data_IF_747012470335
#
_entry.id   IF_747012470335
#
_cell.length_a   1.000
_cell.length_b   1.000
_cell.length_c   1.000
_cell.angle_alpha   90.00
_cell.angle_beta   90.00
_cell.angle_gamma   90.00
#
_symmetry.space_group_name_H-M   'P 1'
#
loop_
_entity.id
_entity.type
_entity.pdbx_description
1 polymer ?
#
# COMPACT_ATOMS: atom_id res chain seq x y z
N UNK A 1 -21.18 25.82 10.68
CA UNK A 1 -21.52 25.68 9.53
C UNK A 1 -20.46 26.33 8.47
N UNK A 2 -19.59 25.06 7.51
CA UNK A 2 -18.57 25.81 6.93
C UNK A 2 -19.14 26.30 5.73
N UNK A 3 -18.46 27.53 5.12
CA UNK A 3 -18.88 28.04 3.88
C UNK A 3 -17.22 28.52 3.43
N UNK A 4 -17.52 28.04 2.23
CA UNK A 4 -16.34 28.29 0.93
C UNK A 4 -16.34 29.88 0.81
N UNK A 5 -15.42 30.58 1.05
CA UNK A 5 -14.99 31.88 1.08
C UNK A 5 -14.66 32.19 -0.43
N UNK A 6 -14.93 32.85 -1.49
CA UNK A 6 -13.86 32.91 -2.33
C UNK A 6 -13.19 34.19 -1.91
N UNK A 7 -11.83 34.10 -2.60
CA UNK A 7 -11.01 35.27 -2.67
C UNK A 7 -11.31 36.43 -3.29
N UNK A 8 -11.35 36.14 -4.58
CA UNK A 8 -11.51 36.85 -5.31
C UNK A 8 -12.64 37.28 -6.59
N UNK A 9 -14.09 36.63 -6.21
CA UNK A 9 -15.15 37.25 -6.75
C UNK A 9 -15.24 38.85 -6.50
N UNK A 10 -15.08 39.75 -7.07
CA UNK A 10 -15.70 40.90 -6.31
C UNK A 10 -17.10 40.96 -6.94
N UNK A 11 -17.76 41.53 -6.67
CA UNK A 11 -19.07 41.86 -6.54
C UNK A 11 -19.64 41.90 -7.91
N UNK A 12 -18.79 42.16 -8.93
CA UNK A 12 -19.20 42.46 -10.27
C UNK A 12 -19.39 40.99 -10.90
N UNK A 13 -19.87 40.20 -10.72
CA UNK A 13 -20.51 39.20 -11.62
C UNK A 13 -21.25 39.32 -12.13
N UNK A 14 -21.68 40.22 -13.12
CA UNK A 14 -22.30 40.84 -14.18
C UNK A 14 -22.01 39.99 -15.57
N UNK A 15 -23.60 39.29 -15.77
CA UNK A 15 -23.78 38.86 -17.05
C UNK A 15 -24.67 40.01 -17.88
N UNK A 16 -24.05 40.56 -18.25
CA UNK A 16 -24.21 41.39 -19.19
C UNK A 16 -25.43 41.72 -20.54
N UNK A 17 -25.08 40.36 -21.12
CA UNK A 17 -26.04 40.41 -22.09
C UNK A 17 -27.06 39.62 -22.27
N UNK A 18 -27.83 39.67 -22.71
CA UNK A 18 -28.93 37.99 -22.70
C UNK A 18 -28.65 37.09 -23.05
N UNK A 19 -27.78 36.94 -23.92
CA UNK A 19 -26.78 35.56 -24.73
C UNK A 19 -25.86 35.13 -23.38
N UNK A 20 -25.34 35.88 -22.72
CA UNK A 20 -24.82 35.18 -21.32
C UNK A 20 -25.64 34.76 -20.30
N UNK A 21 -26.61 35.25 -20.00
CA UNK A 21 -27.58 34.96 -19.11
C UNK A 21 -27.80 33.80 -19.53
N UNK A 22 -28.28 33.49 -20.77
CA UNK A 22 -29.01 32.26 -21.22
C UNK A 22 -27.52 30.65 -20.93
N UNK A 23 -26.63 31.46 -21.86
CA UNK A 23 -25.76 30.42 -21.73
C UNK A 23 -25.31 29.97 -20.30
N UNK A 24 -25.29 30.61 -19.31
CA UNK A 24 -24.77 30.28 -18.01
C UNK A 24 -25.83 29.62 -17.58
N UNK A 25 -27.53 30.11 -17.53
CA UNK A 25 -28.76 29.33 -17.43
C UNK A 25 -28.21 27.81 -17.71
N UNK A 26 -28.02 27.53 -18.97
CA UNK A 26 -28.37 26.22 -19.50
C UNK A 26 -27.10 25.61 -19.12
N UNK A 27 -25.88 25.89 -18.67
CA UNK A 27 -24.65 25.44 -18.16
C UNK A 27 -24.81 25.03 -16.58
N UNK A 28 -25.69 26.03 -16.07
CA UNK A 28 -25.65 25.86 -14.75
C UNK A 28 -27.25 24.93 -14.28
N UNK A 29 -27.97 24.58 -15.45
CA UNK A 29 -29.17 23.67 -15.32
C UNK A 29 -28.29 22.44 -15.96
N UNK A 30 -27.57 22.10 -16.30
CA UNK A 30 -26.77 21.14 -17.32
C UNK A 30 -25.66 20.38 -15.72
N UNK A 31 -24.87 21.75 -15.03
CA UNK A 31 -24.51 20.79 -13.86
C UNK A 31 -25.80 20.53 -12.21
N UNK A 32 -26.64 20.61 -12.89
CA UNK A 32 -27.98 20.12 -11.84
C UNK A 32 -28.04 21.27 -11.01
N UNK A 33 -28.03 22.22 -11.37
CA UNK A 33 -28.74 22.96 -10.19
C UNK A 33 -30.11 23.84 -10.31
N UNK A 34 -30.91 23.87 -9.38
CA UNK A 34 -32.20 24.27 -9.45
C UNK A 34 -32.86 25.47 -10.46
N UNK A 35 -33.62 25.65 -11.27
CA UNK A 35 -34.17 26.91 -11.96
C UNK A 35 -34.64 28.12 -11.08
N UNK A 36 -34.74 27.24 -8.91
CA UNK A 36 -35.06 28.44 -8.56
C UNK A 36 -34.06 29.03 -7.92
N UNK A 37 -32.59 28.65 -7.76
CA UNK A 37 -31.23 28.75 -7.80
C UNK A 37 -30.40 29.63 -8.66
N UNK A 38 -30.78 29.04 -9.89
CA UNK A 38 -30.10 29.63 -11.05
C UNK A 38 -30.48 30.95 -11.16
N UNK A 39 -31.81 31.41 -11.47
CA UNK A 39 -32.29 33.01 -11.32
C UNK A 39 -31.93 33.99 -10.19
N UNK A 40 -31.41 33.12 -9.19
CA UNK A 40 -31.07 34.03 -8.01
C UNK A 40 -29.61 34.13 -8.17
N UNK A 41 -28.77 33.05 -8.98
CA UNK A 41 -27.33 33.03 -8.78
C UNK A 41 -27.59 34.20 -10.09
N UNK A 42 -28.36 34.12 -10.77
CA UNK A 42 -28.43 35.60 -12.24
C UNK A 42 -28.61 36.95 -11.58
N UNK A 43 -28.86 36.90 -10.81
CA UNK A 43 -29.60 37.89 -9.90
C UNK A 43 -28.99 38.99 -9.18
N UNK A 44 -28.09 37.68 -7.97
CA UNK A 44 -27.48 37.82 -7.01
C UNK A 44 -26.34 37.34 -6.63
N UNK A 45 -25.81 37.21 -7.30
CA UNK A 45 -24.41 36.02 -7.44
C UNK A 45 -24.02 35.68 -5.98
N UNK A 46 -23.89 36.36 -4.98
CA UNK A 46 -22.80 36.65 -3.87
C UNK A 46 -23.71 36.05 -2.81
N UNK A 47 -25.28 36.21 -2.59
CA UNK A 47 -25.90 36.41 -1.55
C UNK A 47 -26.46 34.60 -2.39
N UNK A 48 -26.69 34.30 -3.27
CA UNK A 48 -27.22 33.04 -3.85
C UNK A 48 -26.11 32.27 -3.37
N UNK A 49 -25.27 32.03 -4.11
CA UNK A 49 -23.89 31.38 -4.00
C UNK A 49 -23.50 31.13 -2.75
N UNK A 50 -23.49 31.73 -2.09
CA UNK A 50 -23.04 31.56 -0.43
C UNK A 50 -24.63 30.98 0.76
N UNK A 51 -25.66 31.13 -0.13
CA UNK A 51 -26.77 30.47 0.46
C UNK A 51 -26.58 28.60 -0.15
N UNK A 52 -26.23 28.06 -1.06
CA UNK A 52 -25.85 26.96 -1.49
C UNK A 52 -25.04 26.38 -0.21
N UNK A 53 -25.11 24.91 -0.80
CA UNK A 53 -24.19 23.95 -0.34
C UNK A 53 -22.69 23.64 -1.09
N UNK A 54 -21.67 23.46 -0.25
CA UNK A 54 -20.22 23.24 -0.69
C UNK A 54 -19.79 22.28 -2.05
N UNK A 55 -20.86 21.27 -2.59
CA UNK A 55 -20.76 20.65 -3.16
C UNK A 55 -21.67 21.66 -4.61
N UNK A 56 -22.93 22.47 -4.33
CA UNK A 56 -23.05 23.10 -5.21
C UNK A 56 -22.68 24.18 -5.51
N UNK A 57 -22.39 24.80 -5.04
CA UNK A 57 -21.36 25.77 -5.14
C UNK A 57 -19.81 25.57 -6.24
N UNK A 58 -19.15 24.23 -5.57
CA UNK A 58 -18.35 23.97 -6.41
C UNK A 58 -18.88 23.52 -8.27
N UNK A 59 -20.17 23.17 -8.55
CA UNK A 59 -20.97 22.83 -9.23
C UNK A 59 -20.89 24.17 -10.41
N UNK A 60 -21.21 25.26 -9.29
CA UNK A 60 -21.64 27.07 -10.06
C UNK A 60 -20.35 27.23 -10.43
N UNK A 61 -19.32 27.44 -9.91
CA UNK A 61 -17.99 27.77 -10.28
C UNK A 61 -17.43 26.70 -11.03
N UNK A 62 -17.50 25.59 -11.05
CA UNK A 62 -17.08 24.84 -12.76
C UNK A 62 -17.99 25.18 -14.13
N UNK A 63 -19.28 25.23 -14.05
CA UNK A 63 -20.19 25.33 -14.76
C UNK A 63 -19.71 27.11 -15.28
N UNK A 64 -19.63 27.79 -14.85
CA UNK A 64 -19.56 29.32 -14.82
C UNK A 64 -18.06 29.74 -15.80
N UNK A 65 -16.92 28.87 -15.06
CA UNK A 65 -15.90 29.29 -15.42
C UNK A 65 -15.41 28.84 -16.99
N UNK A 66 -16.49 28.17 -17.37
CA UNK A 66 -16.48 27.90 -19.06
C UNK A 66 -16.90 28.96 -19.80
N UNK A 67 -17.70 30.23 -18.99
CA UNK A 67 -18.35 31.16 -19.38
C UNK A 67 -17.33 32.26 -19.63
N UNK A 68 -16.89 32.08 -18.58
CA UNK A 68 -15.77 33.73 -18.11
C UNK A 68 -14.93 33.68 -17.45
N UNK A 69 -13.56 32.68 -17.83
CA UNK A 69 -12.28 32.48 -17.29
C UNK A 69 -11.79 33.99 -16.61
N UNK A 70 -11.90 34.88 -17.46
CA UNK A 70 -11.24 35.75 -17.12
C UNK A 70 -11.70 36.59 -15.61
N UNK A 71 -12.90 36.29 -15.42
CA UNK A 71 -13.79 36.61 -13.77
C UNK A 71 -13.63 35.39 -13.29
N UNK A 72 -13.67 33.99 -13.14
CA UNK A 72 -13.21 32.83 -11.91
C UNK A 72 -11.90 32.65 -12.36
N UNK A 73 -10.93 32.82 -11.64
CA UNK A 73 -9.53 32.58 -11.25
C UNK A 73 -9.96 30.55 -11.02
N UNK A 74 -9.38 29.65 -11.61
CA UNK A 74 -9.13 28.26 -11.52
C UNK A 74 -8.58 28.18 -9.91
N UNK A 75 -8.21 28.95 -9.45
CA UNK A 75 -7.27 29.33 -8.07
C UNK A 75 -7.98 30.22 -7.62
N UNK A 76 -9.11 30.38 -7.76
CA UNK A 76 -10.44 30.93 -6.27
C UNK A 76 -11.10 29.90 -5.52
N UNK A 77 -9.61 29.84 -4.63
CA UNK A 77 -9.77 29.05 -3.73
C UNK A 77 -11.03 28.37 -2.49
N UNK A 78 -11.55 27.63 -2.33
CA UNK A 78 -12.60 27.60 -1.25
C UNK A 78 -11.95 27.25 -0.24
N UNK A 79 -11.82 27.94 0.38
CA UNK A 79 -11.53 28.70 1.96
C UNK A 79 -12.53 28.37 2.91
N UNK A 80 -12.08 27.03 3.38
CA UNK A 80 -12.90 26.46 4.94
C UNK A 80 -13.13 27.40 5.57
N UNK A 81 -13.98 28.39 6.03
CA UNK A 81 -14.47 29.61 7.18
C UNK A 81 -14.35 28.58 8.24
N UNK A 82 -13.75 28.45 9.47
CA UNK A 82 -13.55 28.32 10.44
C UNK A 82 -13.71 29.00 11.74
N UNK A 83 -14.73 29.43 11.46
CA UNK A 83 -15.13 30.46 12.74
C UNK A 83 -15.81 30.01 14.47
N UNK A 84 -15.31 28.82 14.40
CA UNK A 84 -15.69 28.35 15.68
C UNK A 84 -14.22 28.31 16.67
N UNK A 85 -13.95 29.22 17.45
CA UNK A 85 -12.55 30.03 18.35
C UNK A 85 -12.15 29.36 19.51
N UNK A 86 -12.89 27.85 19.85
CA UNK A 86 -12.13 27.37 20.72
C UNK A 86 -11.27 25.97 20.33
N UNK A 87 -10.73 25.63 19.24
CA UNK A 87 -10.37 24.16 18.78
C UNK A 87 -8.85 24.43 18.00
N UNK A 88 -8.80 25.75 18.40
CA UNK A 88 -7.73 26.64 17.27
C UNK A 88 -6.45 26.25 16.70
N UNK A 89 -6.01 24.38 17.48
CA UNK A 89 -4.68 24.57 16.93
C UNK A 89 -4.82 22.95 15.93
N UNK A 90 -6.02 22.27 15.91
CA UNK A 90 -5.67 21.42 14.92
C UNK A 90 -6.24 21.25 13.10
N UNK A 91 -7.00 22.47 13.08
CA UNK A 91 -7.77 23.07 11.88
C UNK A 91 -6.10 23.60 10.81
N UNK A 92 -5.57 24.54 11.31
CA UNK A 92 -5.21 25.03 10.35
C UNK A 92 -4.06 24.29 9.54
N UNK A 93 -3.21 23.27 9.71
CA UNK A 93 -2.36 22.68 8.78
C UNK A 93 -2.86 21.93 7.65
N UNK A 94 -4.42 22.18 7.36
CA UNK A 94 -5.32 21.27 6.01
C UNK A 94 -5.88 22.60 4.97
N UNK A 95 -5.95 23.67 5.82
CA UNK A 95 -6.97 24.54 4.88
C UNK A 95 -6.34 25.81 4.32
N UNK A 96 -4.90 25.99 3.92
CA UNK A 96 -4.07 26.73 3.45
C UNK A 96 -3.70 25.42 1.93
N UNK A 97 -4.06 24.44 1.82
CA UNK A 97 -3.35 23.82 0.48
C UNK A 97 -3.80 24.54 -0.42
N UNK A 98 -3.52 25.12 -1.88
CA UNK A 98 -4.46 25.76 -3.16
C UNK A 98 -3.52 24.43 -4.03
N UNK A 99 -4.07 23.82 -4.64
CA UNK A 99 -3.98 22.84 -5.79
C UNK A 99 -3.92 23.45 -7.32
N UNK A 100 -3.23 23.28 -8.06
CA UNK A 100 -3.04 23.77 -9.26
C UNK A 100 -4.42 23.35 -10.51
N UNK A 101 -4.91 22.33 -10.53
CA UNK A 101 -5.79 21.62 -10.81
C UNK A 101 -6.68 20.90 -10.41
N UNK A 102 -7.61 20.97 -10.43
CA UNK A 102 -9.61 20.30 -10.13
C UNK A 102 -9.46 20.36 -8.63
N UNK A 103 -9.07 22.33 -8.12
CA UNK A 103 -8.57 22.41 -6.86
C UNK A 103 -9.60 22.13 -5.84
N UNK A 104 -11.06 22.88 -6.26
CA UNK A 104 -11.79 22.77 -5.32
C UNK A 104 -12.38 21.25 -5.35
N UNK A 105 -12.06 20.55 -5.90
CA UNK A 105 -12.77 19.25 -6.04
C UNK A 105 -11.76 18.06 -5.00
N UNK A 106 -10.47 18.24 -4.82
CA UNK A 106 -9.06 18.03 -4.11
C UNK A 106 -9.66 18.66 -2.51
N UNK A 107 -10.12 19.82 -2.75
CA UNK A 107 -10.39 20.46 -1.08
C UNK A 107 -11.63 19.95 -0.50
N UNK A 108 -12.35 19.98 -1.37
CA UNK A 108 -13.71 19.15 -0.79
C UNK A 108 -13.11 17.37 -0.23
N UNK A 109 -13.17 17.18 -0.78
CA UNK A 109 -12.51 15.78 -0.69
C UNK A 109 -11.79 15.16 0.34
N UNK A 110 -11.04 16.39 0.50
CA UNK A 110 -10.51 16.23 1.41
C UNK A 110 -11.25 16.48 2.84
N UNK A 111 -11.73 17.52 2.79
CA UNK A 111 -12.81 18.40 3.92
C UNK A 111 -13.92 17.43 4.63
N UNK A 112 -14.20 16.06 3.61
CA UNK A 112 -15.73 15.46 3.70
C UNK A 112 -15.00 14.21 4.19
N UNK A 113 -13.17 13.70 3.64
CA UNK A 113 -12.84 12.52 4.38
C UNK A 113 -12.23 13.29 5.94
N UNK A 114 -12.21 14.28 6.23
CA UNK A 114 -11.62 14.99 7.61
C UNK A 114 -12.85 14.55 8.50
N UNK A 115 -14.07 14.96 8.02
CA UNK A 115 -15.56 14.39 9.19
C UNK A 115 -15.71 13.25 9.30
N UNK A 116 -14.95 12.06 8.60
CA UNK A 116 -15.75 10.82 8.66
C UNK A 116 -14.62 9.98 9.25
N UNK A 117 -13.26 10.24 8.97
CA UNK A 117 -11.77 9.45 8.61
C UNK A 117 -10.99 10.00 10.71
N UNK A 118 -10.07 9.06 10.57
CA UNK A 118 -9.29 9.41 11.74
C UNK A 118 -7.64 10.15 11.08
N UNK A 119 -7.54 11.15 11.50
CA UNK A 119 -6.09 11.82 12.06
C UNK A 119 -4.49 11.43 11.10
N UNK A 120 -4.66 9.77 11.21
CA UNK A 120 -3.42 9.66 10.18
C UNK A 120 -3.87 9.06 8.66
N UNK A 121 -5.10 8.44 7.91
CA UNK A 121 -6.09 8.08 6.93
C UNK A 121 -5.61 10.10 6.29
N UNK A 122 -6.09 11.00 7.31
CA UNK A 122 -6.09 12.36 6.53
C UNK A 122 -4.86 13.01 6.16
N UNK A 123 -3.87 12.67 7.03
CA UNK A 123 -2.10 12.78 6.78
C UNK A 123 -1.62 12.11 5.19
N UNK A 124 -2.04 10.82 4.78
CA UNK A 124 -1.84 10.02 4.55
C UNK A 124 -2.55 10.30 3.18
N UNK A 125 -3.95 11.06 2.70
CA UNK A 125 -4.78 11.35 2.02
C UNK A 125 -4.14 12.92 1.35
N UNK A 126 -3.95 13.82 2.42
CA UNK A 126 -3.56 14.59 1.64
C UNK A 126 -2.11 14.80 1.42
N UNK A 127 -1.29 13.95 1.21
CA UNK A 127 0.41 13.72 1.24
C UNK A 127 -0.15 13.46 -0.69
N UNK A 128 -1.00 12.46 -0.62
CA UNK A 128 -1.16 11.79 -2.30
C UNK A 128 -2.04 12.93 -2.68
N UNK A 129 -2.63 13.60 -2.26
CA UNK A 129 -3.43 14.44 -3.32
C UNK A 129 -2.01 16.01 -3.81
N UNK A 130 -0.96 16.40 -3.14
CA UNK A 130 -0.14 16.64 -3.20
C UNK A 130 1.00 16.35 -4.20
N UNK A 131 1.38 14.49 -3.84
CA UNK A 131 2.02 14.63 -5.02
C UNK A 131 1.32 14.48 -6.48
N UNK A 132 0.05 14.04 -6.36
CA UNK A 132 -0.45 13.86 -7.40
C UNK A 132 -0.53 15.58 -7.90
N UNK A 133 -1.09 16.95 -7.36
CA UNK A 133 -1.27 17.58 -8.06
C UNK A 133 0.16 18.38 -8.46
N UNK A 134 1.33 17.78 -7.83
CA UNK A 134 2.81 17.97 -8.17
C UNK A 134 3.22 17.30 -9.65
N UNK A 135 2.66 15.97 -9.84
CA UNK A 135 3.04 15.29 -11.25
C UNK A 135 1.56 16.02 -12.33
N UNK A 136 0.53 16.50 -12.06
CA UNK A 136 -0.39 17.04 -12.90
C UNK A 136 0.22 18.82 -13.63
N UNK A 137 0.86 18.80 -12.58
CA UNK A 137 1.71 20.14 -12.47
C UNK A 137 2.81 20.35 -13.54
N UNK A 138 3.52 18.96 -13.17
CA UNK A 138 4.56 18.53 -14.41
C UNK A 138 4.26 18.53 -16.03
N UNK A 139 2.99 17.73 -15.71
CA UNK A 139 2.55 17.23 -17.57
C UNK A 139 1.17 18.07 -17.98
N UNK A 140 1.11 19.40 -17.35
CA UNK A 140 0.57 20.57 -17.58
C UNK A 140 -1.21 20.12 -17.60
N UNK A 141 -1.76 18.70 -16.60
CA UNK A 141 -2.60 18.55 -17.03
C UNK A 141 -3.66 17.67 -16.17
N UNK A 142 -4.64 18.00 -15.63
CA UNK A 142 -4.71 17.36 -14.31
C UNK A 142 -5.91 16.35 -14.49
N UNK A 143 -6.11 15.44 -13.72
CA UNK A 143 -6.21 14.28 -13.18
C UNK A 143 -7.63 13.68 -13.94
N UNK A 144 -8.36 14.05 -14.25
CA UNK A 144 -9.56 13.78 -15.14
C UNK A 144 -9.09 13.90 -16.54
N UNK A 145 -8.17 14.09 -17.16
CA UNK A 145 -7.75 14.06 -18.61
C UNK A 145 -6.75 12.94 -18.81
N UNK A 146 -6.34 12.62 -17.79
CA UNK A 146 -5.21 11.55 -17.86
C UNK A 146 -5.57 10.59 -18.76
N UNK A 147 -4.82 9.93 -19.23
CA UNK A 147 -4.68 8.82 -20.19
C UNK A 147 -3.70 7.36 -19.89
N UNK A 148 -4.11 6.46 -19.91
CA UNK A 148 -3.75 5.24 -19.54
C UNK A 148 -1.72 5.39 -19.47
N UNK A 149 -1.31 6.36 -20.26
CA UNK A 149 0.49 6.34 -20.34
C UNK A 149 0.33 7.45 -19.47
N UNK A 150 -0.20 8.12 -19.07
CA UNK A 150 -0.47 9.26 -18.02
C UNK A 150 -0.25 8.77 -16.56
N UNK A 151 -1.62 7.71 -16.21
CA UNK A 151 -1.52 6.42 -15.34
C UNK A 151 -0.27 5.78 -14.78
N UNK A 152 0.14 5.20 -15.55
CA UNK A 152 1.48 4.68 -15.70
C UNK A 152 2.99 5.71 -15.24
N UNK A 153 2.98 6.68 -16.09
CA UNK A 153 4.18 7.54 -15.60
C UNK A 153 3.33 8.30 -13.62
N UNK A 154 2.45 8.44 -13.58
CA UNK A 154 2.14 8.44 -12.30
C UNK A 154 2.43 7.69 -11.54
N UNK A 155 2.46 6.35 -11.33
CA UNK A 155 2.95 5.38 -10.90
C UNK A 155 4.90 5.07 -10.39
N UNK A 156 5.18 5.64 -11.72
CA UNK A 156 6.84 5.89 -11.77
C UNK A 156 7.18 6.87 -10.95
N UNK A 157 6.56 7.84 -11.20
CA UNK A 157 6.73 9.20 -10.73
C UNK A 157 6.58 8.93 -8.73
N UNK A 158 5.65 8.19 -8.56
CA UNK A 158 5.38 8.26 -6.77
C UNK A 158 6.13 6.78 -6.23
N UNK A 159 6.42 5.79 -7.43
CA UNK A 159 7.88 5.11 -6.99
C UNK A 159 9.33 5.58 -6.72
N UNK A 160 9.41 6.71 -7.31
CA UNK A 160 10.51 8.00 -7.36
C UNK A 160 10.57 8.50 -6.31
N UNK A 161 9.68 9.18 -5.43
CA UNK A 161 9.41 9.59 -4.37
C UNK A 161 10.43 8.96 -3.35
N UNK A 162 11.22 9.22 -2.67
CA UNK A 162 12.48 8.72 -1.60
C UNK A 162 11.16 8.97 -0.10
N UNK A 163 11.63 7.43 0.45
CA UNK A 163 10.85 6.64 0.95
C UNK A 163 9.55 6.16 0.80
N UNK A 164 9.04 6.57 -0.27
CA UNK A 164 7.55 5.19 -0.41
C UNK A 164 8.19 4.11 -0.68
N UNK A 165 8.03 3.17 0.40
CA UNK A 165 7.69 1.69 0.13
C UNK A 165 6.12 1.41 -0.71
N UNK A 166 6.61 -0.47 -0.50
CA UNK A 166 5.62 -1.10 -1.48
C UNK A 166 4.08 -0.05 -0.97
N UNK A 167 3.99 -0.31 0.57
CA UNK A 167 2.48 -0.27 1.43
C UNK A 167 1.99 1.28 1.23
N UNK A 168 3.05 2.36 0.89
CA UNK A 168 2.49 3.57 0.99
C UNK A 168 1.92 4.09 -0.47
N UNK A 169 2.68 3.38 -1.48
CA UNK A 169 2.74 3.23 -2.88
C UNK A 169 1.53 2.59 -2.61
N UNK A 170 0.87 1.64 -2.53
CA UNK A 170 -0.79 0.99 -1.97
C UNK A 170 -1.59 2.37 -1.55
N UNK A 171 -1.07 2.87 -0.61
CA UNK A 171 -2.05 4.43 -0.18
C UNK A 171 -2.35 4.83 -1.07
N UNK A 172 -1.45 5.48 -2.03
CA UNK A 172 -1.33 6.45 -2.44
C UNK A 172 -2.13 6.05 -3.54
N UNK A 173 -1.99 5.19 -4.46
CA UNK A 173 -2.71 3.94 -5.42
C UNK A 173 -4.65 4.29 -4.89
N UNK A 174 -4.63 4.00 -3.45
CA UNK A 174 -5.87 3.97 -2.99
C UNK A 174 -6.90 5.18 -2.68
N UNK A 175 -5.70 5.91 -2.16
CA UNK A 175 -6.50 7.51 -2.04
C UNK A 175 -6.54 8.00 -3.54
N UNK A 176 -5.67 8.25 -4.07
CA UNK A 176 -6.28 8.89 -5.98
C UNK A 176 -7.40 8.30 -6.30
N UNK A 177 -8.04 6.99 -6.34
CA UNK A 177 -8.84 6.46 -6.94
C UNK A 177 -10.18 6.47 -6.03
N UNK A 178 -9.95 6.91 -4.87
CA UNK A 178 -10.83 7.05 -3.89
C UNK A 178 -11.64 8.74 -4.24
N UNK A 179 -10.42 9.82 -4.55
CA UNK A 179 -10.55 10.87 -5.13
C UNK A 179 -11.33 10.85 -6.14
N UNK A 180 -11.06 10.25 -7.59
CA UNK A 180 -11.64 9.99 -9.11
C UNK A 180 -13.04 9.37 -8.48
N UNK A 181 -13.40 8.46 -8.05
CA UNK A 181 -14.69 8.05 -7.65
C UNK A 181 -15.39 9.05 -6.87
N UNK A 182 -14.92 10.40 -6.79
CA UNK A 182 -15.76 10.66 -5.97
C UNK A 182 -15.72 12.30 -6.64
N UNK A 183 -14.86 12.42 -7.70
CA UNK A 183 -15.09 13.42 -8.63
C UNK A 183 -15.99 13.04 -9.62
N UNK A 184 -15.89 11.52 -10.10
CA UNK A 184 -17.34 11.05 -10.80
C UNK A 184 -18.67 11.16 -10.51
N UNK A 185 -18.93 10.80 -9.08
CA UNK A 185 -19.70 10.75 -8.56
C UNK A 185 -20.72 11.78 -8.52
N UNK A 186 -20.02 12.57 -7.56
CA UNK A 186 -20.36 13.79 -7.17
C UNK A 186 -20.40 15.39 -7.27
N UNK A 187 -18.86 15.39 -8.13
CA UNK A 187 -18.62 16.37 -9.00
C UNK A 187 -19.43 16.53 -10.76
N UNK A 188 -18.87 15.47 -11.35
CA UNK A 188 -19.45 15.02 -12.71
C UNK A 188 -20.83 14.85 -13.07
N UNK A 189 -21.75 15.12 -14.05
CA UNK A 189 -22.80 14.49 -14.07
C UNK A 189 -22.16 13.52 -15.69
N UNK A 190 -21.23 13.73 -16.26
CA UNK A 190 -21.41 12.75 -17.66
C UNK A 190 -21.42 11.45 -17.80
N UNK A 191 -21.28 10.47 -18.23
CA UNK A 191 -21.09 9.07 -18.05
C UNK A 191 -20.26 8.75 -19.36
N UNK A 192 -18.92 9.21 -19.27
CA UNK A 192 -17.90 8.71 -20.35
C UNK A 192 -16.69 8.18 -19.58
N UNK A 193 -16.61 8.12 -18.30
CA UNK A 193 -15.44 7.93 -17.77
C UNK A 193 -15.26 6.89 -16.66
N UNK A 194 -16.38 6.15 -16.48
CA UNK A 194 -16.51 4.58 -15.72
C UNK A 194 -16.16 3.29 -16.10
N UNK A 195 -15.49 3.48 -16.93
CA UNK A 195 -14.91 2.34 -17.87
C UNK A 195 -13.32 2.54 -17.55
N UNK A 196 -13.20 3.22 -17.39
CA UNK A 196 -11.50 3.75 -17.10
C UNK A 196 -11.10 3.26 -15.73
N UNK A 197 -11.71 3.56 -14.82
CA UNK A 197 -11.78 3.19 -12.67
C UNK A 197 -11.35 1.64 -12.87
N UNK A 198 -12.01 1.04 -14.54
CA UNK A 198 -12.19 -0.52 -13.75
C UNK A 198 -11.09 -1.18 -14.80
N UNK A 199 -10.23 -1.19 -15.49
CA UNK A 199 -9.30 -1.63 -16.29
C UNK A 199 -8.23 -1.87 -15.72
N UNK A 200 -7.90 -0.12 -14.88
CA UNK A 200 -6.76 0.08 -14.29
C UNK A 200 -6.25 -0.99 -12.84
N UNK A 201 -7.28 -1.78 -12.19
CA UNK A 201 -6.94 -2.67 -11.28
C UNK A 201 -5.91 -3.98 -11.41
N UNK A 202 -6.30 -4.11 -12.41
CA UNK A 202 -5.04 -4.96 -12.90
C UNK A 202 -3.76 -4.70 -13.60
N UNK A 203 -3.91 -3.38 -13.68
CA UNK A 203 -2.30 -2.66 -14.23
C UNK A 203 -1.64 -2.01 -13.13
N UNK A 204 -2.33 -2.15 -11.96
CA UNK A 204 -1.80 -1.36 -10.73
C UNK A 204 -1.07 -2.24 -10.06
N UNK A 205 -2.09 -3.43 -9.91
CA UNK A 205 -2.02 -5.33 -9.04
C UNK A 205 -0.77 -5.69 -9.98
N UNK A 206 -0.27 -5.03 -11.23
CA UNK A 206 0.85 -6.04 -11.79
C UNK A 206 1.65 -4.95 -11.96
N UNK A 207 1.89 -3.44 -11.64
CA UNK A 207 2.92 -2.53 -11.61
C UNK A 207 3.51 -2.55 -10.21
N UNK A 208 2.92 -2.74 -9.06
CA UNK A 208 3.07 -2.59 -7.53
C UNK A 208 3.64 -4.10 -7.53
N UNK A 209 3.82 -5.26 -8.53
CA UNK A 209 4.00 -6.53 -8.34
C UNK A 209 5.34 -6.40 -9.45
N UNK A 210 5.62 -5.46 -9.91
CA UNK A 210 7.19 -5.24 -10.42
C UNK A 210 8.11 -4.86 -9.84
N UNK A 211 7.34 -3.67 -9.10
CA UNK A 211 8.77 -3.33 -7.72
C UNK A 211 8.76 -4.38 -6.34
N UNK A 212 7.95 -5.46 -6.10
CA UNK A 212 8.14 -6.54 -5.75
C UNK A 212 9.05 -7.37 -6.44
N UNK A 213 10.16 -7.32 -6.05
CA UNK A 213 11.28 -8.11 -6.81
C UNK A 213 11.96 -8.26 -8.31
N UNK A 214 12.49 -7.56 -8.38
CA UNK A 214 13.75 -8.10 -9.09
C UNK A 214 14.53 -9.34 -8.63
N UNK A 215 14.28 -10.36 -9.20
CA UNK A 215 14.76 -12.27 -9.23
C UNK A 215 16.57 -11.30 -8.73
N UNK A 216 16.77 -11.11 -7.56
CA UNK A 216 18.20 -10.75 -7.43
C UNK A 216 19.00 -11.83 -7.33
N UNK A 217 18.88 -12.75 -8.41
CA UNK A 217 19.51 -14.07 -8.69
C UNK A 217 19.61 -15.11 -6.93
N UNK A 218 18.66 -14.64 -6.59
CA UNK A 218 18.52 -15.26 -5.20
C UNK A 218 17.71 -16.83 -5.29
N UNK A 219 18.43 -17.95 -5.00
CA UNK A 219 17.87 -19.38 -4.69
C UNK A 219 18.15 -19.61 -3.73
N UNK A 220 17.73 -21.04 -3.61
CA UNK A 220 17.69 -21.79 -2.95
C UNK A 220 19.47 -22.09 -2.01
N UNK A 221 20.52 -21.90 -3.17
CA UNK A 221 21.91 -21.97 -3.21
C UNK A 221 22.09 -20.96 -2.34
N UNK A 222 21.57 -19.66 -2.93
CA UNK A 222 21.72 -18.04 -2.21
C UNK A 222 21.89 -18.71 -1.11
N UNK A 223 20.48 -18.94 -0.47
CA UNK A 223 19.54 -18.99 0.87
C UNK A 223 20.79 -19.82 1.45
N UNK A 224 21.73 -21.02 1.12
CA UNK A 224 22.55 -22.10 1.51
C UNK A 224 23.84 -21.40 1.98
N UNK A 225 24.12 -21.07 1.23
CA UNK A 225 25.64 -19.93 0.82
C UNK A 225 25.87 -18.20 2.11
N UNK A 226 24.64 -18.13 2.32
CA UNK A 226 24.09 -16.80 3.06
C UNK A 226 24.41 -17.58 4.14
N UNK A 227 23.69 -18.51 4.83
CA UNK A 227 23.24 -19.42 5.93
C UNK A 227 24.91 -19.99 6.99
N UNK A 228 25.85 -20.26 5.59
CA UNK A 228 27.43 -20.36 6.37
C UNK A 228 27.77 -19.52 6.24
N UNK A 229 27.39 -18.09 6.25
CA UNK A 229 28.11 -16.75 6.42
C UNK A 229 27.85 -16.44 7.57
N UNK A 230 26.61 -16.35 8.07
CA UNK A 230 26.09 -16.17 9.51
C UNK A 230 26.62 -16.87 10.64
N UNK A 231 27.67 -16.70 11.63
CA UNK A 231 27.68 -17.04 12.73
C UNK A 231 26.91 -17.82 13.32
N UNK A 232 25.46 -17.67 13.29
CA UNK A 232 24.49 -18.21 14.30
C UNK A 232 23.57 -18.32 13.54
N UNK A 233 23.31 -20.22 14.15
CA UNK A 233 21.91 -20.69 12.88
C UNK A 233 20.76 -20.28 13.38
N UNK A 234 20.60 -20.15 14.55
CA UNK A 234 18.89 -18.80 14.66
C UNK A 234 18.90 -17.81 13.48
N UNK A 235 19.95 -17.24 13.19
CA UNK A 235 19.64 -16.36 12.21
C UNK A 235 18.83 -16.91 10.71
N UNK A 236 20.04 -17.81 10.19
CA UNK A 236 18.99 -18.50 9.19
C UNK A 236 17.96 -19.40 9.49
N UNK A 237 17.64 -19.94 10.28
CA UNK A 237 16.46 -20.83 10.51
C UNK A 237 15.10 -19.85 9.65
N UNK A 238 15.14 -18.32 9.93
CA UNK A 238 13.25 -17.86 9.62
C UNK A 238 13.37 -17.39 8.41
N UNK A 239 14.46 -16.78 7.34
CA UNK A 239 14.53 -17.01 6.53
C UNK A 239 14.31 -18.36 5.49
N UNK A 240 14.97 -19.33 5.81
CA UNK A 240 14.55 -21.32 5.37
C UNK A 240 13.36 -21.09 5.49
N UNK A 241 12.74 -21.31 6.78
CA UNK A 241 11.03 -21.90 7.27
C UNK A 241 10.41 -21.01 6.50
N UNK A 242 10.44 -19.34 5.73
CA UNK A 242 9.60 -18.58 5.25
C UNK A 242 9.67 -19.30 3.59
N UNK A 243 11.10 -19.32 3.17
CA UNK A 243 10.83 -20.36 1.91
C UNK A 243 10.29 -20.99 1.98
N UNK A 244 10.28 -22.45 2.77
CA UNK A 244 10.02 -23.47 2.67
C UNK A 244 8.26 -23.42 2.77
N UNK A 245 8.15 -22.66 3.60
CA UNK A 245 6.22 -22.52 3.31
C UNK A 245 5.83 -22.23 4.79
N UNK A 246 6.50 -22.00 5.77
CA UNK A 246 6.22 -21.77 7.41
C UNK A 246 5.54 -20.12 6.82
N UNK A 247 4.52 -19.83 7.37
CA UNK A 247 3.72 -18.59 7.74
C UNK A 247 4.47 -17.43 8.62
N UNK A 248 4.60 -16.30 8.13
CA UNK A 248 4.64 -15.26 8.67
C UNK A 248 3.50 -14.12 8.91
N UNK A 249 2.70 -13.88 10.43
CA UNK A 249 1.78 -12.65 10.46
C UNK A 249 2.29 -11.42 10.88
N UNK A 250 1.34 -10.51 10.65
CA UNK A 250 1.09 -9.46 11.44
C UNK A 250 0.53 -9.34 13.08
N UNK A 251 -0.45 -10.97 13.15
CA UNK A 251 -0.53 -11.02 14.19
C UNK A 251 0.16 -12.23 14.97
N UNK A 252 0.68 -11.79 16.01
CA UNK A 252 1.75 -12.81 16.85
C UNK A 252 1.27 -14.38 16.78
N UNK A 253 -0.16 -13.97 17.36
CA UNK A 253 -0.78 -15.55 17.49
C UNK A 253 -1.66 -15.90 16.57
N UNK A 254 -1.54 -15.66 15.15
CA UNK A 254 -1.30 -16.11 13.89
C UNK A 254 -0.19 -16.57 13.16
N UNK A 255 1.03 -15.95 13.67
CA UNK A 255 1.90 -16.48 13.27
C UNK A 255 2.19 -17.90 13.08
N UNK A 256 2.65 -18.60 12.00
CA UNK A 256 3.09 -19.97 12.70
C UNK A 256 4.72 -19.84 12.65
N UNK A 257 5.47 -19.04 12.62
CA UNK A 257 6.94 -19.20 12.39
C UNK A 257 6.89 -19.05 14.30
N UNK A 258 6.59 -17.80 14.49
CA UNK A 258 6.64 -17.46 16.08
C UNK A 258 5.96 -18.99 17.10
N UNK A 259 5.30 -19.39 16.92
CA UNK A 259 4.72 -20.67 17.53
C UNK A 259 5.23 -21.83 17.40
N UNK A 260 6.51 -22.29 16.31
CA UNK A 260 7.05 -23.48 15.52
C UNK A 260 7.30 -24.24 17.36
N UNK A 261 7.24 -25.43 17.44
CA UNK A 261 7.82 -26.09 18.54
C UNK A 261 8.95 -27.26 17.79
N UNK A 262 9.72 -27.85 18.76
CA UNK A 262 10.75 -28.62 18.15
C UNK A 262 9.79 -29.84 18.16
N UNK A 263 9.12 -30.18 18.50
CA UNK A 263 7.75 -31.35 18.61
C UNK A 263 7.17 -31.42 16.98
N UNK A 264 6.80 -30.50 16.95
CA UNK A 264 6.33 -30.22 15.83
C UNK A 264 6.97 -30.72 13.78
N UNK A 265 8.78 -31.24 14.16
CA UNK A 265 9.46 -31.47 13.62
C UNK A 265 9.87 -33.11 13.65
N UNK A 266 9.16 -33.59 12.67
CA UNK A 266 9.27 -35.31 12.81
C UNK A 266 10.24 -35.85 11.51
N UNK A 267 11.25 -35.57 11.81
CA UNK A 267 12.22 -36.11 10.65
C UNK A 267 12.45 -34.85 9.73
N UNK A 268 12.36 -35.42 8.40
CA UNK A 268 12.14 -34.07 7.41
C UNK A 268 10.79 -33.34 7.03
N UNK A 269 9.75 -33.60 8.37
CA UNK A 269 8.35 -32.86 7.82
C UNK A 269 7.89 -32.18 9.25
N UNK A 270 7.84 -30.80 8.78
CA UNK A 270 7.28 -29.74 9.65
C UNK A 270 5.64 -29.65 9.80
N UNK A 271 4.75 -30.42 10.71
CA UNK A 271 3.55 -29.94 10.86
C UNK A 271 3.08 -28.56 11.45
N UNK A 272 2.31 -28.27 10.63
CA UNK A 272 1.84 -26.71 11.21
C UNK A 272 0.64 -27.45 11.50
N UNK A 273 0.41 -27.23 13.00
CA UNK A 273 -1.44 -27.18 13.71
C UNK A 273 -2.16 -25.82 13.47
N UNK A 274 -3.22 -26.30 13.73
CA UNK A 274 -4.39 -25.17 13.70
C UNK A 274 -5.57 -24.99 12.56
N UNK A 275 -6.03 -23.41 12.14
CA UNK A 275 -7.21 -23.28 11.25
C UNK A 275 -6.54 -23.87 10.06
N UNK A 276 -5.43 -24.77 9.57
CA UNK A 276 -5.31 -25.22 8.24
C UNK A 276 -3.81 -25.72 8.14
N UNK A 277 -4.20 -27.33 9.05
CA UNK A 277 -2.98 -28.04 9.40
C UNK A 277 -2.85 -28.68 8.10
N UNK A 278 -1.62 -28.49 8.40
CA UNK A 278 -0.83 -29.33 7.00
C UNK A 278 0.59 -29.59 7.35
N UNK A 279 1.43 -30.40 6.13
CA UNK A 279 3.01 -30.81 6.71
C UNK A 279 3.80 -30.33 5.71
N UNK A 280 4.59 -29.71 6.11
CA UNK A 280 5.90 -28.97 5.17
C UNK A 280 6.88 -30.21 5.50
N UNK A 281 6.80 -30.76 3.79
CA UNK A 281 8.41 -31.48 4.16
C UNK A 281 9.41 -30.43 3.51
N UNK A 282 10.46 -30.39 4.48
CA UNK A 282 11.96 -29.49 4.33
C UNK A 282 13.14 -30.00 3.67
N UNK A 283 14.16 -29.08 2.92
CA UNK A 283 14.70 -29.75 2.50
C UNK A 283 15.91 -30.35 3.61
N UNK A 284 16.84 -31.37 2.96
CA UNK A 284 17.38 -31.76 4.61
C UNK A 284 18.63 -30.28 4.70
N UNK A 285 18.75 -29.65 4.07
CA UNK A 285 19.86 -28.91 4.66
C UNK A 285 18.81 -28.11 5.77
N UNK A 286 17.88 -27.68 5.50
CA UNK A 286 17.08 -27.07 6.57
C UNK A 286 16.42 -27.47 8.06
N UNK A 287 16.39 -28.96 7.42
CA UNK A 287 16.08 -29.65 8.61
C UNK A 287 17.61 -29.54 9.53
N UNK A 288 18.46 -29.60 9.04
CA UNK A 288 20.11 -29.72 9.46
C UNK A 288 20.24 -28.11 10.05
N UNK A 289 20.11 -27.32 9.51
CA UNK A 289 20.29 -25.79 10.39
C UNK A 289 19.27 -25.20 11.41
N UNK A 290 17.91 -26.06 11.52
CA UNK A 290 16.67 -25.55 12.14
C UNK A 290 17.22 -26.89 13.37
N UNK A 291 17.56 -28.68 13.26
CA UNK A 291 18.88 -29.13 14.60
C UNK A 291 19.80 -28.02 15.32
N UNK A 292 20.64 -27.84 14.10
CA UNK A 292 21.73 -26.93 15.09
C UNK A 292 21.15 -25.96 15.44
N UNK A 293 20.48 -24.96 15.25
CA UNK A 293 19.85 -24.08 16.16
C UNK A 293 19.30 -24.36 17.23
N UNK A 294 18.59 -25.70 17.20
CA UNK A 294 17.85 -26.50 17.98
C UNK A 294 19.15 -27.07 19.25
N UNK A 295 20.18 -26.97 19.03
CA UNK A 295 20.90 -27.75 19.65
C UNK A 295 21.89 -26.40 20.58
N UNK A 296 21.54 -25.29 19.31
CA UNK A 296 23.28 -24.38 19.55
C UNK A 296 22.80 -23.82 21.35
N UNK A 297 23.72 -24.27 22.28
CA UNK A 297 23.80 -23.34 23.41
C UNK A 297 24.64 -22.26 23.54
N UNK A 298 23.93 -21.19 23.99
CA UNK A 298 23.76 -19.63 23.77
C UNK A 298 25.22 -19.17 24.95
N UNK A 299 26.21 -18.51 24.67
CA UNK A 299 27.06 -18.23 25.54
C UNK A 299 26.48 -16.72 25.77
N UNK A 300 26.58 -15.99 27.12
CA UNK A 300 26.37 -14.41 26.97
C UNK A 300 27.09 -13.66 27.63
N UNK A 301 27.73 -12.66 27.21
CA UNK A 301 28.78 -11.59 28.07
C UNK A 301 27.41 -11.05 28.59
N UNK A 302 28.24 -10.91 29.81
CA UNK A 302 27.60 -10.01 30.99
C UNK A 302 28.62 -9.22 31.86
N UNK A 303 28.52 -8.36 31.71
CA UNK A 303 29.50 -7.39 32.04
C UNK A 303 31.04 -7.43 31.74
N UNK A 304 31.56 -7.75 30.52
CA UNK A 304 32.56 -8.20 30.13
C UNK A 304 32.91 -9.37 30.29
N UNK A 305 32.28 -10.36 30.95
CA UNK A 305 32.79 -11.65 31.24
C UNK A 305 31.80 -12.68 30.57
N UNK A 306 32.65 -13.30 29.88
CA UNK A 306 32.07 -14.76 29.18
C UNK A 306 31.65 -15.95 30.04
N UNK A 307 30.45 -15.23 30.49
CA UNK A 307 29.63 -16.82 30.85
C UNK A 307 28.86 -17.57 30.14
N UNK A 308 29.85 -18.98 30.41
CA UNK A 308 29.53 -20.34 29.77
C UNK A 308 27.77 -20.40 30.35
N UNK A 309 26.58 -20.05 29.95
CA UNK A 309 25.21 -20.52 30.52
C UNK A 309 25.41 -21.68 29.39
N UNK A 310 25.65 -23.24 30.54
CA UNK A 310 25.15 -24.43 30.04
C UNK A 310 23.92 -24.10 30.01
N UNK A 311 22.87 -24.53 28.85
CA UNK A 311 21.60 -23.96 28.58
C UNK A 311 20.66 -25.11 29.25
N UNK A 312 21.99 -26.34 29.62
CA UNK A 312 20.81 -27.65 29.96
C UNK A 312 19.20 -27.32 30.55
N UNK A 313 19.27 -26.21 31.38
CA UNK A 313 18.03 -24.90 31.64
C UNK A 313 17.75 -24.56 31.14
N UNK A 314 17.50 -24.68 29.58
CA UNK A 314 16.82 -23.97 28.88
C UNK A 314 15.92 -24.64 28.22
N UNK A 315 15.87 -26.14 28.68
CA UNK A 315 14.78 -27.21 28.33
C UNK A 315 13.60 -27.47 27.69
N UNK A 316 12.38 -26.25 28.37
CA UNK A 316 11.63 -26.11 28.59
C UNK A 316 10.54 -25.33 27.85
N UNK A 317 11.02 -24.31 27.06
CA UNK A 317 9.90 -23.87 25.76
C UNK A 317 9.65 -24.59 24.62
N UNK A 318 10.73 -25.95 24.89
CA UNK A 318 10.14 -26.88 23.27
C UNK A 318 9.63 -25.98 21.91
N UNK A 319 10.36 -24.49 21.47
CA UNK A 319 10.49 -23.96 20.64
C UNK A 319 11.97 -24.11 19.45
N UNK A 320 11.08 -23.55 19.00
CA UNK A 320 12.76 -23.89 16.97
C UNK A 320 12.65 -22.76 17.11
N UNK A 321 12.27 -21.45 17.43
CA UNK A 321 13.03 -20.19 17.58
C UNK A 321 13.08 -19.83 18.96
N UNK A 322 14.43 -19.57 19.70
CA UNK A 322 14.71 -19.20 20.88
C UNK A 322 15.01 -17.73 21.05
N UNK A 323 14.50 -17.08 22.25
CA UNK A 323 14.28 -15.64 22.50
C UNK A 323 16.23 -15.21 23.13
N UNK A 324 16.84 -14.41 22.76
CA UNK A 324 18.21 -14.12 23.30
C UNK A 324 18.06 -13.43 25.09
N UNK A 325 16.64 -13.27 25.38
CA UNK A 325 16.15 -12.41 26.67
C UNK A 325 16.13 -14.09 28.15
N UNK A 326 17.01 -13.68 29.31
CA UNK A 326 16.79 -14.17 30.27
C UNK A 326 15.38 -14.64 30.66
N UNK A 327 14.37 -13.80 30.00
CA UNK A 327 13.30 -14.63 30.47
C UNK A 327 12.34 -15.85 29.93
N UNK A 328 12.32 -16.81 31.19
CA UNK A 328 12.22 -18.15 30.77
C UNK A 328 10.30 -18.10 29.90
N UNK A 329 10.46 -18.83 29.12
CA UNK A 329 9.22 -18.95 28.19
C UNK A 329 8.75 -18.19 26.85
N UNK A 330 9.37 -16.83 26.80
CA UNK A 330 9.03 -16.02 25.95
C UNK A 330 9.24 -16.18 24.05
N UNK A 331 8.13 -16.28 23.65
CA UNK A 331 8.28 -16.20 22.27
C UNK A 331 8.87 -15.13 21.47
N UNK A 332 9.56 -16.25 20.63
CA UNK A 332 10.47 -14.05 19.63
C UNK A 332 9.53 -13.08 19.33
N UNK A 333 9.61 -12.41 19.33
CA UNK A 333 8.99 -10.78 19.04
C UNK A 333 9.59 -10.77 17.92
N UNK A 334 8.33 -9.86 16.83
CA UNK A 334 8.18 -9.63 15.64
C UNK A 334 9.72 -8.71 15.26
N UNK A 335 10.27 -7.92 16.34
CA UNK A 335 11.40 -7.27 16.12
C UNK A 335 12.71 -7.85 16.12
N UNK A 336 12.86 -9.18 16.67
CA UNK A 336 12.95 -10.61 16.84
C UNK A 336 13.43 -10.92 15.57
N UNK A 337 12.25 -11.20 14.92
CA UNK A 337 12.21 -12.27 14.00
C UNK A 337 13.12 -11.05 12.54
N UNK A 338 12.40 -9.58 12.48
CA UNK A 338 13.40 -8.90 11.73
C UNK A 338 14.82 -8.75 11.75
N UNK A 339 15.16 -8.39 13.30
CA UNK A 339 16.56 -8.41 13.07
C UNK A 339 17.33 -9.54 13.04
N UNK A 340 16.99 -10.87 13.18
CA UNK A 340 17.35 -11.81 12.53
C UNK A 340 17.66 -12.08 10.79
N UNK A 341 16.36 -11.42 10.21
CA UNK A 341 16.28 -11.07 8.52
C UNK A 341 17.62 -10.22 8.38
N UNK A 342 17.58 -9.42 8.94
CA UNK A 342 18.60 -8.15 8.49
C UNK A 342 20.19 -9.05 9.08
N UNK A 343 20.50 -9.55 9.64
CA UNK A 343 22.16 -10.41 9.98
C UNK A 343 22.11 -11.05 9.17
N UNK A 344 21.16 -11.72 8.38
CA UNK A 344 20.81 -12.76 7.32
C UNK A 344 21.07 -12.51 6.22
N UNK A 345 20.77 -10.96 6.21
CA UNK A 345 20.75 -10.54 5.14
C UNK A 345 22.51 -9.75 4.49
N UNK A 346 22.89 -9.68 5.89
CA UNK A 346 24.18 -9.03 5.00
C UNK A 346 25.24 -10.42 4.99
N UNK A 347 24.99 -11.67 4.42
CA UNK A 347 25.42 -12.96 4.15
C UNK A 347 24.85 -12.63 3.20
N UNK A 348 23.49 -12.83 2.53
CA UNK A 348 23.02 -12.53 1.36
C UNK A 348 23.65 -11.71 0.23
N UNK A 349 23.83 -10.53 0.66
CA UNK A 349 24.12 -9.09 -0.09
C UNK A 349 25.50 -9.48 -0.21
N UNK A 350 26.34 -10.50 0.12
CA UNK A 350 27.75 -11.25 -0.56
C UNK A 350 28.10 -12.10 -0.97
N UNK A 351 27.01 -12.59 -1.26
CA UNK A 351 26.54 -13.62 -1.98
C UNK A 351 25.55 -13.56 -3.67
N UNK A 352 24.57 -12.44 -3.71
CA UNK A 352 23.81 -11.86 -4.48
C UNK A 352 24.05 -10.39 -4.73
N UNK A 353 23.13 -9.96 -5.99
CA UNK A 353 22.98 -8.58 -6.16
C UNK A 353 21.68 -7.82 -5.30
N UNK A 354 21.48 -8.35 -3.88
CA UNK A 354 20.32 -8.10 -2.92
C UNK A 354 21.18 -6.70 -2.41
N UNK A 355 20.05 -5.51 -2.43
CA UNK A 355 20.32 -4.41 -1.99
C UNK A 355 20.08 -4.34 -0.29
N UNK A 356 21.22 -3.29 0.17
CA UNK A 356 21.43 -3.07 1.64
C UNK A 356 20.27 -3.02 2.46
N UNK A 357 19.03 -2.28 2.20
CA UNK A 357 17.62 -2.60 2.48
C UNK A 357 17.16 -3.49 3.20
N UNK A 358 16.73 -3.48 4.10
CA UNK A 358 15.94 -4.52 4.79
C UNK A 358 14.81 -5.33 4.52
N UNK A 359 15.06 -6.82 3.76
CA UNK A 359 14.31 -7.39 3.62
C UNK A 359 13.11 -7.65 4.08
N UNK A 360 11.28 -7.43 3.65
CA UNK A 360 10.66 -7.84 4.73
C UNK A 360 10.67 -9.51 4.60
N UNK A 361 10.05 -10.08 6.00
CA UNK A 361 10.01 -11.56 5.63
C UNK A 361 8.46 -12.27 4.44
N UNK A 362 8.30 -11.43 3.62
CA UNK A 362 7.29 -11.75 2.75
C UNK A 362 8.32 -12.00 1.63
N UNK A 363 9.20 -11.44 1.45
CA UNK A 363 10.08 -11.83 0.86
C UNK A 363 10.86 -13.42 0.43
N UNK A 364 10.96 -13.72 1.78
CA UNK A 364 11.51 -15.28 1.97
C UNK A 364 10.41 -15.90 0.90
N UNK A 365 9.47 -15.93 1.53
CA UNK A 365 8.34 -16.51 1.72
C UNK A 365 7.64 -16.50 0.03
N UNK A 366 7.90 -15.12 -1.17
CA UNK A 366 6.92 -15.01 -2.00
C UNK A 366 8.17 -15.70 -3.04
N UNK A 367 9.71 -15.82 -2.67
CA UNK A 367 10.38 -16.78 -3.45
C UNK A 367 10.46 -17.84 -3.71
N UNK A 368 10.31 -18.71 -2.17
CA UNK A 368 9.68 -20.09 -2.10
C UNK A 368 8.49 -20.45 -2.58
N UNK A 369 7.26 -19.70 -2.91
CA UNK A 369 6.22 -19.54 -3.48
C UNK A 369 6.71 -20.08 -5.44
N UNK A 370 7.61 -18.64 -5.69
CA UNK A 370 7.59 -18.84 -7.17
C UNK A 370 8.27 -20.71 -7.42
N UNK A 371 9.42 -20.62 -6.67
CA UNK A 371 10.60 -21.68 -6.85
C UNK A 371 9.96 -23.23 -6.65
N UNK A 372 8.63 -23.24 -5.83
CA UNK A 372 8.02 -24.31 -5.72
C UNK A 372 6.82 -24.52 -6.77
N UNK A 373 6.11 -23.55 -7.51
CA UNK A 373 5.51 -23.44 -8.60
C UNK A 373 6.62 -24.33 -9.45
N UNK A 374 7.66 -23.11 -9.60
CA UNK A 374 8.76 -23.99 -10.56
C UNK A 374 8.90 -25.73 -10.56
N UNK A 375 9.24 -25.87 -9.18
CA UNK A 375 9.55 -27.16 -9.12
C UNK A 375 8.50 -28.23 -9.51
N UNK A 376 7.50 -27.60 -9.02
CA UNK A 376 6.27 -28.76 -9.14
C UNK A 376 5.76 -28.80 -11.01
N UNK A 377 5.99 -27.65 -11.37
CA UNK A 377 5.79 -27.85 -13.32
C UNK A 377 7.27 -28.41 -13.69
N UNK A 378 7.98 -28.70 -13.48
CA UNK A 378 9.56 -28.87 -14.06
C UNK A 378 10.01 -30.43 -13.39
N UNK A 379 9.56 -30.48 -12.34
CA UNK A 379 10.02 -31.91 -11.74
C UNK A 379 8.66 -33.14 -12.25
N UNK A 380 7.98 -32.42 -11.78
CA UNK A 380 6.48 -33.01 -11.95
C UNK A 380 5.66 -32.70 -12.98
N UNK A 381 5.61 -32.33 -13.77
CA UNK A 381 5.06 -32.13 -15.04
C UNK A 381 3.46 -31.47 -14.80
N UNK A 382 3.11 -30.85 -13.51
CA UNK A 382 2.10 -30.15 -13.61
C UNK A 382 1.67 -28.86 -14.01
N UNK A 383 0.56 -28.70 -14.80
CA UNK A 383 0.25 -27.78 -15.53
C UNK A 383 0.33 -26.22 -14.15
N UNK A 384 0.01 -25.38 -14.64
CA UNK A 384 0.28 -24.11 -14.12
C UNK A 384 -0.91 -23.45 -12.78
N UNK A 385 -1.87 -23.68 -13.27
CA UNK A 385 -2.99 -23.94 -12.42
C UNK A 385 -3.14 -24.68 -11.28
N UNK A 386 -2.84 -25.81 -11.62
CA UNK A 386 -2.92 -26.82 -10.57
C UNK A 386 -1.28 -26.96 -9.63
N UNK A 387 -0.31 -26.49 -10.60
CA UNK A 387 1.19 -25.62 -9.59
C UNK A 387 1.12 -24.83 -8.50
N UNK A 388 -0.41 -24.11 -9.21
CA UNK A 388 -0.23 -22.44 -7.71
C UNK A 388 -1.58 -23.05 -7.23
N UNK A 389 -2.36 -24.11 -7.37
CA UNK A 389 -3.12 -24.59 -6.33
C UNK A 389 -2.22 -25.38 -4.73
N UNK A 390 -1.73 -25.99 -5.20
CA UNK A 390 -0.71 -27.03 -4.68
C UNK A 390 0.35 -26.18 -3.95
N UNK A 391 0.68 -24.95 -4.07
CA UNK A 391 1.43 -24.36 -3.52
C UNK A 391 0.63 -23.56 -2.85
N UNK A 392 -0.63 -23.00 -2.86
CA UNK A 392 -1.24 -22.25 -2.16
C UNK A 392 -1.47 -22.95 -0.71
N UNK A 393 -1.89 -24.39 -0.85
CA UNK A 393 -2.14 -25.58 0.06
C UNK A 393 -0.95 -25.91 1.36
N UNK A 394 0.93 -25.64 0.28
CA UNK A 394 1.58 -25.78 0.85
C UNK A 394 2.02 -24.42 1.97
N UNK A 395 1.64 -23.34 1.46
CA UNK A 395 2.22 -21.92 1.83
C UNK A 395 0.83 -21.54 2.76
N UNK A 396 -0.35 -22.12 2.96
CA UNK A 396 -1.51 -21.47 4.20
C UNK A 396 -2.34 -20.38 3.66
N UNK A 397 -2.00 -20.63 1.86
CA UNK A 397 -2.82 -19.35 1.52
C UNK A 397 -4.39 -19.79 0.95
N UNK A 398 -5.55 -18.74 1.13
CA UNK A 398 -6.53 -18.69 0.58
C UNK A 398 -6.71 -19.32 -0.90
N UNK A 399 -7.68 -20.56 -1.17
CA UNK A 399 -7.39 -21.07 -2.35
C UNK A 399 -8.88 -20.49 -3.23
N UNK A 400 -9.41 -19.28 -2.84
CA UNK A 400 -10.14 -18.53 -3.31
C UNK A 400 -9.54 -17.67 -4.88
N UNK A 401 -10.58 -17.84 -5.95
CA UNK A 401 -10.06 -17.80 -7.32
C UNK A 401 -9.42 -16.21 -7.02
N UNK A 402 -9.41 -15.31 -6.60
CA UNK A 402 -8.69 -14.15 -7.05
C UNK A 402 -6.96 -14.12 -6.62
N UNK A 403 -7.37 -14.79 -5.19
CA UNK A 403 -5.55 -15.45 -5.00
C UNK A 403 -5.02 -16.44 -5.66
N UNK A 404 -5.24 -17.25 -6.34
CA UNK A 404 -4.88 -18.32 -7.21
C UNK A 404 -4.09 -17.24 -8.72
N UNK A 405 -5.56 -16.58 -9.19
CA UNK A 405 -5.19 -15.71 -10.75
C UNK A 405 -3.80 -14.33 -9.99
N UNK A 406 -3.88 -14.07 -9.04
CA UNK A 406 -2.64 -13.42 -9.07
C UNK A 406 -1.41 -14.16 -8.73
N UNK A 407 -1.39 -15.15 -7.95
CA UNK A 407 0.14 -15.76 -8.32
C UNK A 407 -0.08 -16.80 -9.54
N UNK A 408 -0.64 -16.72 -10.27
CA UNK A 408 -0.47 -17.22 -12.09
C UNK A 408 -0.12 -15.95 -12.68
N UNK A 409 -0.11 -15.12 -12.19
CA UNK A 409 -0.03 -13.96 -13.18
C UNK A 409 1.83 -13.18 -12.48
N UNK A 410 1.75 -13.36 -11.29
CA UNK A 410 3.36 -13.53 -10.79
C UNK A 410 4.54 -14.84 -11.30
N UNK A 411 3.83 -15.79 -11.28
CA UNK A 411 4.57 -16.97 -12.06
C UNK A 411 4.41 -16.82 -13.03
N UNK A 412 3.91 -15.93 -14.18
CA UNK A 412 4.30 -16.33 -15.42
C UNK A 412 5.19 -15.04 -16.04
N UNK A 413 5.18 -13.93 -14.83
CA UNK A 413 5.93 -12.46 -14.95
C UNK A 413 7.64 -13.32 -14.48
N UNK A 414 7.44 -13.80 -13.38
CA UNK A 414 8.67 -14.30 -13.30
C UNK A 414 9.56 -15.34 -14.16
N UNK A 415 8.73 -16.22 -15.04
CA UNK A 415 9.63 -16.91 -15.80
C UNK A 415 10.20 -16.41 -17.03
N UNK A 416 9.49 -14.56 -17.02
CA UNK A 416 9.39 -14.01 -18.63
C UNK A 416 10.59 -13.14 -18.18
N UNK A 417 11.34 -12.94 -16.63
CA UNK A 417 12.04 -12.23 -16.54
C UNK A 417 13.64 -13.41 -16.19
N UNK A 418 13.11 -14.44 -16.43
CA UNK A 418 14.11 -15.61 -16.17
C UNK A 418 14.64 -15.84 -17.94
N UNK A 419 14.44 -15.69 -18.36
CA UNK A 419 15.05 -15.83 -20.17
C UNK A 419 14.93 -14.94 -21.01
#
# INVERSE_FOLDING_TARGET
MVRLKIKSINDSLSFPTKQEKAKASNLLQKSGISSANINSLISNFSSAFYSLGPLQQIKVIQALNGVNKSKFDEGCLIELDSTSDEEENVFRPFTHIRFKNENNAKQLYLYINYLESSRNVLISLRLTLLELDAFESNIGRGITKFKVQDDRALIEYLQQIDDVDTVRLRQYVYHIRKFCTFYSEQVMITPSSSDRLHADRLFLESATASTTRANFGVNFDSLRQASQLVDNPQYSVVPLLLYEGVKSSNDPAKSEILNLKQSDLKGNKLHISGTRERVIELSDYTVQVVKDAIRQDVTMMVNNTLHFIDYRRLVDAGMILKTTDTGRGRSLTKSGLRSRIRIFQQGLSQVTAVPEKELPPSFFSDLGKLQYIEKLIEDNGLKTNKAVFEMAFRFGLGTGNRNLGNWRLRYEAYRKDKG
#
